data_IF_771776533446
#
_entry.id   IF_771776533446
#
_cell.length_a   1.000
_cell.length_b   1.000
_cell.length_c   1.000
_cell.angle_alpha   90.00
_cell.angle_beta   90.00
_cell.angle_gamma   90.00
#
_symmetry.space_group_name_H-M   'P 1'
#
loop_
_entity.id
_entity.type
_entity.pdbx_description
1 polymer ?
#
# COMPACT_ATOMS: atom_id res chain seq x y z
N UNK A 1 -0.99 -11.76 -12.73
CA UNK A 1 -1.32 -11.07 -11.92
C UNK A 1 -1.14 -9.73 -12.61
N UNK A 2 -1.96 -9.07 -12.45
CA UNK A 2 -2.14 -7.52 -12.63
C UNK A 2 -1.27 -6.81 -11.43
N UNK A 3 -0.64 -6.00 -11.94
CA UNK A 3 0.69 -4.78 -10.95
C UNK A 3 -0.90 -3.69 -10.90
N UNK A 4 -1.93 -3.80 -10.99
CA UNK A 4 -3.00 -2.29 -11.37
C UNK A 4 -3.67 -2.15 -10.06
N UNK A 5 -4.11 -3.73 -9.39
CA UNK A 5 -4.62 -3.29 -8.31
C UNK A 5 -4.01 -4.26 -7.14
N UNK A 6 -4.03 -3.71 -6.13
CA UNK A 6 -3.21 -4.55 -4.69
C UNK A 6 -4.94 -5.26 -3.82
N UNK A 7 -5.04 -6.42 -3.77
CA UNK A 7 -6.27 -7.29 -2.61
C UNK A 7 -5.57 -6.83 -1.00
N UNK A 8 -6.10 -5.65 -0.40
CA UNK A 8 -5.84 -6.00 1.15
C UNK A 8 -6.22 -7.17 1.72
N UNK A 9 -5.58 -7.67 2.64
CA UNK A 9 -6.31 -8.43 3.35
C UNK A 9 -7.32 -8.34 4.34
N UNK A 10 -8.44 -9.05 4.29
CA UNK A 10 -9.43 -9.38 4.48
C UNK A 10 -9.80 -8.88 6.17
N UNK A 11 -9.26 -9.19 6.73
CA UNK A 11 -9.29 -8.21 8.45
C UNK A 11 -8.83 -7.11 8.32
N UNK A 12 -7.51 -6.31 7.52
CA UNK A 12 -6.96 -5.42 7.31
C UNK A 12 -8.39 -4.57 6.76
N UNK A 13 -8.90 -5.12 5.72
CA UNK A 13 -9.95 -4.30 5.00
C UNK A 13 -11.01 -3.33 5.91
N UNK A 14 -11.48 -4.58 6.58
CA UNK A 14 -12.64 -4.57 7.60
C UNK A 14 -12.32 -3.19 8.77
N UNK A 15 -10.84 -2.84 9.54
CA UNK A 15 -10.50 -2.02 9.98
C UNK A 15 -10.83 -0.36 9.37
N UNK A 16 -10.18 -0.84 7.72
CA UNK A 16 -10.37 0.82 6.91
C UNK A 16 -11.64 0.80 6.07
N UNK A 17 -12.82 -0.34 6.39
CA UNK A 17 -14.07 0.21 5.77
C UNK A 17 -14.68 1.00 6.53
N UNK A 18 -14.69 0.72 8.30
CA UNK A 18 -15.12 1.78 9.11
C UNK A 18 -15.00 2.82 8.63
N UNK A 19 -13.88 3.06 8.12
CA UNK A 19 -13.57 4.86 8.13
C UNK A 19 -14.12 5.16 6.64
N UNK A 20 -14.57 4.50 5.94
CA UNK A 20 -15.29 4.93 4.66
C UNK A 20 -13.90 5.86 3.37
N UNK A 21 -12.64 5.34 3.49
CA UNK A 21 -11.92 5.69 2.85
C UNK A 21 -12.28 5.93 1.28
N UNK A 22 -12.60 6.73 0.24
CA UNK A 22 -12.01 6.66 -1.19
C UNK A 22 -10.88 6.85 -1.49
N UNK A 23 -10.03 7.20 -1.08
CA UNK A 23 -8.59 7.38 -1.33
C UNK A 23 -7.90 7.30 -0.18
N UNK A 24 -6.42 6.85 -0.09
CA UNK A 24 -5.31 6.21 0.64
C UNK A 24 -4.50 7.00 0.15
N UNK A 25 -3.26 7.41 1.31
CA UNK A 25 -1.95 8.44 1.46
C UNK A 25 -1.03 7.09 1.64
N UNK A 26 -0.04 6.67 0.49
CA UNK A 26 0.63 5.53 0.84
C UNK A 26 2.22 6.80 0.89
N UNK A 27 2.89 6.23 2.49
CA UNK A 27 4.35 6.78 2.91
C UNK A 27 5.39 5.84 2.94
N UNK A 28 6.65 5.70 2.56
CA UNK A 28 7.43 4.93 3.31
C UNK A 28 7.71 4.90 4.37
N UNK A 29 7.95 4.01 5.27
CA UNK A 29 8.20 4.36 6.58
C UNK A 29 9.56 4.25 6.79
N UNK A 30 10.33 5.62 7.19
CA UNK A 30 12.07 6.26 7.52
C UNK A 30 12.29 6.01 6.44
N UNK A 31 11.77 6.56 5.36
CA UNK A 31 12.57 6.82 3.88
C UNK A 31 11.65 8.30 3.32
N UNK A 32 12.01 8.45 1.77
CA UNK A 32 11.91 9.51 1.27
C UNK A 32 10.49 9.79 1.37
N UNK A 33 10.16 11.52 1.26
CA UNK A 33 9.54 12.28 1.69
C UNK A 33 8.48 12.42 0.75
N UNK A 34 7.93 11.14 -0.18
CA UNK A 34 6.85 11.46 -1.33
C UNK A 34 6.23 10.62 -0.03
N UNK A 35 4.40 11.40 -0.85
CA UNK A 35 3.42 10.88 -0.79
C UNK A 35 2.35 10.07 -2.13
N UNK A 36 2.09 8.99 -1.61
CA UNK A 36 1.75 8.73 -3.10
C UNK A 36 0.13 7.93 -2.89
N UNK A 37 -0.83 8.98 -3.57
CA UNK A 37 -2.26 8.79 -3.64
C UNK A 37 -2.40 7.30 -3.97
N UNK A 38 -3.64 6.36 -3.48
CA UNK A 38 -4.04 5.23 -4.25
C UNK A 38 -5.94 5.42 -4.05
N UNK A 39 -6.86 4.97 -5.38
CA UNK A 39 -7.61 4.73 -4.69
C UNK A 39 -8.41 3.48 -4.19
N UNK A 40 -9.21 3.39 -3.33
CA UNK A 40 -9.83 2.62 -3.19
C UNK A 40 -10.96 1.80 -3.21
N UNK A 41 -10.95 0.38 -4.13
CA UNK A 41 -12.55 -0.26 -4.35
C UNK A 41 -12.63 -1.28 -3.83
N UNK A 42 -13.89 -1.83 -3.81
CA UNK A 42 -14.37 -3.21 -4.22
C UNK A 42 -15.11 -3.57 -4.72
N UNK A 43 -14.68 -5.24 -4.57
CA UNK A 43 -15.38 -6.00 -6.06
C UNK A 43 -17.15 -6.46 -5.36
N UNK A 44 -17.01 -6.99 -6.35
CA UNK A 44 -19.00 -7.34 -6.05
C UNK A 44 -18.79 -8.98 -5.23
N UNK A 45 -17.53 -9.03 -4.74
CA UNK A 45 -17.55 -10.02 -3.45
C UNK A 45 -17.17 -9.73 -1.91
N UNK A 46 -17.16 -8.14 -2.21
CA UNK A 46 -16.45 -7.46 -0.96
C UNK A 46 -15.08 -7.54 -0.40
N UNK A 47 -14.00 -7.78 -1.63
CA UNK A 47 -12.84 -7.64 -1.47
C UNK A 47 -12.61 -5.94 -1.57
N UNK A 48 -11.46 -5.83 -0.97
CA UNK A 48 -10.99 -4.41 -0.92
C UNK A 48 -9.60 -4.13 -1.77
N UNK A 49 -9.67 -3.78 -2.93
CA UNK A 49 -8.30 -3.69 -3.15
C UNK A 49 -7.55 -1.73 -3.61
N UNK A 50 -6.19 -1.68 -3.52
CA UNK A 50 -5.77 -0.01 -3.91
C UNK A 50 -5.63 -0.46 -5.41
N UNK A 51 -6.04 0.54 -5.69
CA UNK A 51 -5.97 0.82 -7.28
C UNK A 51 -5.28 2.39 -8.00
N UNK A 52 -5.64 3.00 -9.16
CA UNK A 52 -5.32 3.83 -9.83
C UNK A 52 -4.30 5.16 -9.18
N UNK A 53 -3.13 4.31 -8.17
CA UNK A 53 -1.63 5.18 -7.83
C UNK A 53 -1.06 3.78 -7.12
N UNK A 54 -1.75 2.44 -6.65
CA UNK A 54 -0.96 1.66 -6.71
C UNK A 54 0.44 1.00 -7.68
N UNK A 55 0.35 0.76 -8.73
CA UNK A 55 0.90 0.68 -9.87
C UNK A 55 2.33 1.82 -9.74
N UNK A 56 2.02 3.27 -9.65
CA UNK A 56 3.06 4.14 -9.56
C UNK A 56 3.77 3.97 -8.63
N UNK A 57 3.00 3.83 -7.35
CA UNK A 57 4.25 3.10 -6.14
C UNK A 57 4.72 2.03 -6.11
N UNK A 58 4.51 1.06 -6.95
CA UNK A 58 5.17 0.03 -7.02
C UNK A 58 6.38 0.15 -7.61
N UNK A 59 6.18 0.96 -9.04
CA UNK A 59 7.00 1.41 -9.90
C UNK A 59 8.29 2.54 -9.39
N UNK A 60 7.69 3.30 -8.39
CA UNK A 60 8.82 4.55 -8.01
C UNK A 60 9.34 3.75 -6.56
N UNK A 61 9.00 2.75 -6.61
CA UNK A 61 10.05 1.96 -5.10
C UNK A 61 10.60 0.84 -5.67
N UNK A 62 10.42 0.34 -6.59
CA UNK A 62 10.72 -1.03 -7.52
C UNK A 62 10.34 -2.24 -7.03
N UNK A 63 9.21 -2.50 -6.54
CA UNK A 63 8.63 -3.55 -5.75
C UNK A 63 8.17 -4.57 -6.44
N UNK A 64 8.57 -5.98 -6.44
CA UNK A 64 8.90 -6.56 -7.23
C UNK A 64 7.91 -8.04 -7.05
N UNK A 65 7.62 -9.33 -7.89
CA UNK A 65 7.27 -10.43 -7.20
C UNK A 65 8.38 -10.91 -6.11
N UNK A 66 7.55 -11.64 -4.97
CA UNK A 66 8.53 -12.00 -4.27
C UNK A 66 9.00 -10.79 -2.74
N UNK A 67 8.72 -9.37 -3.16
CA UNK A 67 8.94 -8.77 -2.12
C UNK A 67 8.07 -8.90 -0.92
N UNK A 68 7.65 -8.66 0.08
CA UNK A 68 7.23 -8.47 0.72
C UNK A 68 6.16 -6.73 1.55
N UNK A 69 4.99 -6.38 1.22
CA UNK A 69 4.96 -5.14 1.85
C UNK A 69 3.91 -5.17 2.99
N UNK A 70 4.64 -4.26 3.83
CA UNK A 70 3.68 -4.63 4.89
C UNK A 70 2.74 -3.11 5.81
N UNK A 71 1.50 -3.05 5.17
CA UNK A 71 0.56 -1.58 5.83
C UNK A 71 0.71 -1.65 7.31
N UNK A 72 0.57 -0.15 7.90
CA UNK A 72 0.17 0.33 8.98
C UNK A 72 -0.73 1.57 8.66
N UNK A 73 -1.89 0.92 8.81
CA UNK A 73 -2.75 1.47 8.84
C UNK A 73 -2.68 2.89 10.34
N UNK A 74 -2.84 4.17 9.96
CA UNK A 74 -2.45 5.44 10.52
C UNK A 74 -3.62 6.05 11.10
N UNK A 75 -4.68 5.96 10.24
CA UNK A 75 -5.78 6.75 11.12
C UNK A 75 -6.30 7.53 9.32
N UNK A 76 -7.60 7.77 9.64
CA UNK A 76 -7.96 8.42 8.32
C UNK A 76 -7.68 7.49 6.97
N UNK A 77 -6.90 8.58 5.74
CA UNK A 77 -6.88 8.36 4.94
C UNK A 77 -4.96 7.22 4.85
N UNK A 78 -4.45 7.48 5.75
CA UNK A 78 -3.39 7.33 6.11
C UNK A 78 -2.16 5.92 6.18
N UNK A 79 -1.40 5.63 5.44
CA UNK A 79 -1.22 4.25 5.25
C UNK A 79 0.40 4.61 5.26
N UNK A 80 1.10 4.04 6.35
CA UNK A 80 2.76 3.76 6.81
C UNK A 80 3.04 2.34 5.48
N UNK A 81 3.93 2.27 4.59
CA UNK A 81 4.58 1.26 4.29
C UNK A 81 5.96 0.60 4.64
N UNK A 82 6.14 -0.70 4.90
CA UNK A 82 7.71 -1.06 4.65
C UNK A 82 7.93 -1.79 3.68
N UNK A 83 8.26 -1.89 2.83
CA UNK A 83 8.83 -3.20 2.17
C UNK A 83 10.28 -3.56 2.24
N UNK A 84 10.03 -5.07 2.00
CA UNK A 84 10.90 -6.38 2.39
C UNK A 84 11.17 -6.73 1.27
N UNK A 85 12.69 -7.17 0.69
CA UNK A 85 13.01 -7.74 -0.38
C UNK A 85 12.51 -9.13 -0.11
N UNK A 86 13.10 -9.81 -1.15
CA UNK A 86 13.23 -11.36 -0.70
C UNK A 86 13.76 -12.21 -0.53
N UNK A 87 15.10 -11.41 0.44
CA UNK A 87 15.35 -11.93 1.99
C UNK A 87 14.68 -11.70 2.82
N UNK A 88 13.77 -11.10 2.66
CA UNK A 88 13.20 -10.79 3.93
C UNK A 88 13.33 -9.85 5.02
N UNK A 89 14.86 -9.08 4.35
CA UNK A 89 15.19 -7.75 4.86
C UNK A 89 14.66 -6.49 4.28
N UNK A 90 14.31 -5.51 5.62
CA UNK A 90 13.68 -4.45 4.80
C UNK A 90 14.62 -3.41 4.55
N UNK A 91 14.04 -3.01 2.95
CA UNK A 91 14.23 -1.83 2.30
C UNK A 91 14.71 -0.47 2.83
N UNK A 92 15.63 -0.15 2.78
CA UNK A 92 16.25 1.64 3.63
C UNK A 92 16.26 2.08 2.14
N UNK A 93 15.56 3.08 2.70
CA UNK A 93 15.43 4.26 1.73
C UNK A 93 16.01 5.46 1.99
N UNK A 94 17.00 6.18 1.30
CA UNK A 94 18.03 7.39 1.65
C UNK A 94 16.93 8.63 1.96
N UNK A 95 17.12 9.22 3.01
CA UNK A 95 16.28 10.34 3.40
C UNK A 95 17.65 11.64 2.72
N UNK A 96 17.33 12.21 2.12
CA UNK A 96 18.34 13.46 1.37
C UNK A 96 17.93 14.61 2.52
#
# INVERSE_FOLDING_TARGET
>A
MSWDRLRLPQRFALIVDGQEPHHVLLHVSGGATGIWPAEVMFDGEGWMFLHNGWRRFTRSHAIDVGHFVVFKYDGHDDFSVKVFDETMCRRHYHTD
#
